data_IF_361941073976
#
_entry.id   IF_361941073976
#
_cell.length_a   1.000
_cell.length_b   1.000
_cell.length_c   1.000
_cell.angle_alpha   90.00
_cell.angle_beta   90.00
_cell.angle_gamma   90.00
#
_symmetry.space_group_name_H-M   'P 1'
#
loop_
_entity.id
_entity.type
_entity.pdbx_description
1 polymer ?
#
# COMPACT_ATOMS: atom_id res chain seq x y z
N UNK A 1 -8.52 7.26 10.78
CA UNK A 1 -7.00 7.77 9.83
C UNK A 1 -7.20 7.34 8.34
N UNK A 2 -7.29 7.84 7.35
CA UNK A 2 -7.11 7.69 6.00
C UNK A 2 -6.00 6.86 5.59
N UNK A 3 -6.24 5.21 5.04
CA UNK A 3 -5.63 4.07 4.79
C UNK A 3 -5.12 3.29 6.20
N UNK A 4 -5.44 3.75 7.14
CA UNK A 4 -5.45 2.87 8.58
C UNK A 4 -5.94 1.55 8.67
N UNK A 5 -6.27 0.42 7.82
CA UNK A 5 -6.43 -0.20 7.41
C UNK A 5 -7.75 -1.05 8.25
N UNK A 6 -8.33 0.01 7.95
CA UNK A 6 -10.28 -0.20 8.62
C UNK A 6 -10.71 1.03 7.50
N UNK A 7 -12.21 0.42 7.33
CA UNK A 7 -13.22 1.50 6.97
C UNK A 7 -13.57 2.47 7.84
N UNK A 8 -13.43 3.80 7.23
CA UNK A 8 -13.21 5.17 8.04
C UNK A 8 -15.01 5.98 7.74
N UNK A 9 -15.97 6.32 8.84
CA UNK A 9 -16.90 6.94 8.39
C UNK A 9 -16.85 7.99 7.09
N UNK A 10 -15.71 8.77 6.92
CA UNK A 10 -15.19 9.60 5.85
C UNK A 10 -14.92 8.67 4.35
N UNK A 11 -14.77 7.36 4.15
CA UNK A 11 -14.33 6.76 2.84
C UNK A 11 -15.25 6.60 2.36
N UNK A 12 -15.64 7.01 1.10
CA UNK A 12 -16.26 7.13 -0.33
C UNK A 12 -15.92 5.51 -0.91
N UNK A 13 -17.07 4.99 -1.65
CA UNK A 13 -16.59 3.98 -2.67
C UNK A 13 -16.02 4.65 -3.62
N UNK A 14 -15.40 3.25 -4.26
CA UNK A 14 -14.09 3.96 -5.22
C UNK A 14 -14.73 4.66 -6.63
N UNK A 15 -15.97 4.79 -6.71
CA UNK A 15 -17.19 5.19 -8.27
C UNK A 15 -16.77 4.36 -9.44
N UNK A 16 -16.60 2.87 -9.12
CA UNK A 16 -16.36 2.12 -10.56
C UNK A 16 -17.88 1.56 -10.46
N UNK A 17 -18.71 0.87 -12.05
CA UNK A 17 -19.70 0.35 -11.89
C UNK A 17 -19.12 -1.01 -12.41
N UNK A 18 -17.88 -1.29 -12.69
CA UNK A 18 -17.70 -2.78 -13.39
C UNK A 18 -16.76 -3.18 -12.12
N UNK A 19 -16.73 -3.41 -10.89
CA UNK A 19 -16.10 -3.60 -9.60
C UNK A 19 -16.89 -4.79 -8.62
N UNK A 20 -16.18 -6.16 -8.98
CA UNK A 20 -17.14 -6.90 -8.66
C UNK A 20 -16.58 -7.87 -7.44
N UNK A 21 -17.28 -8.52 -6.11
CA UNK A 21 -16.78 -9.44 -5.75
C UNK A 21 -17.40 -10.88 -5.79
N UNK A 22 -16.43 -11.72 -6.11
CA UNK A 22 -16.74 -13.22 -6.55
C UNK A 22 -16.72 -13.87 -5.11
N UNK A 23 -17.19 -15.08 -4.62
CA UNK A 23 -17.41 -15.92 -3.66
C UNK A 23 -16.61 -17.38 -4.48
N UNK A 24 -16.01 -18.14 -4.20
CA UNK A 24 -15.25 -19.38 -4.48
C UNK A 24 -14.83 -20.00 -3.30
N UNK A 25 -15.16 -21.63 -3.19
CA UNK A 25 -14.87 -22.49 -2.24
C UNK A 25 -13.86 -22.52 -2.21
N UNK A 26 -13.42 -22.74 -1.12
CA UNK A 26 -11.60 -22.74 -0.85
C UNK A 26 -10.79 -23.71 -0.13
N UNK A 27 -9.96 -24.74 -1.11
CA UNK A 27 -9.73 -26.08 -0.53
C UNK A 27 -8.34 -25.78 -0.09
N UNK A 28 -7.76 -26.26 0.94
CA UNK A 28 -6.43 -26.30 1.05
C UNK A 28 -6.09 -25.02 0.97
N UNK A 29 -6.69 -23.84 1.40
CA UNK A 29 -6.18 -22.54 1.18
C UNK A 29 -6.35 -22.01 -0.03
N UNK A 30 -6.73 -22.27 -1.26
CA UNK A 30 -6.82 -21.82 -2.87
C UNK A 30 -8.12 -21.94 -3.17
N UNK A 31 -8.28 -21.32 -3.97
CA UNK A 31 -9.70 -20.48 -4.66
C UNK A 31 -9.68 -21.62 -5.84
N UNK A 32 -11.06 -22.62 -5.63
CA UNK A 32 -11.41 -23.37 -6.49
C UNK A 32 -12.48 -22.73 -7.79
N UNK A 33 -12.36 -22.88 -9.03
CA UNK A 33 -13.11 -22.29 -9.69
C UNK A 33 -14.42 -23.68 -10.28
N UNK A 34 -15.66 -23.50 -10.34
CA UNK A 34 -16.01 -22.19 -10.87
C UNK A 34 -16.48 -21.33 -9.56
N UNK A 35 -16.08 -19.92 -9.72
CA UNK A 35 -17.06 -19.06 -8.38
C UNK A 35 -18.11 -19.92 -7.99
N UNK A 36 -18.85 -19.13 -7.19
CA UNK A 36 -20.36 -19.87 -6.59
C UNK A 36 -21.00 -18.80 -7.33
N UNK A 37 -20.63 -17.57 -7.02
CA UNK A 37 -21.37 -16.12 -6.86
C UNK A 37 -20.82 -15.05 -6.95
N UNK A 38 -21.66 -13.89 -7.75
CA UNK A 38 -20.42 -12.67 -7.52
C UNK A 38 -21.55 -11.69 -7.26
N UNK A 39 -21.23 -10.78 -6.68
CA UNK A 39 -21.97 -9.17 -6.38
C UNK A 39 -20.91 -8.14 -6.60
N UNK A 40 -22.20 -7.26 -7.70
CA UNK A 40 -21.42 -5.53 -8.11
C UNK A 40 -21.01 -4.92 -6.78
N UNK A 41 -19.87 -4.27 -6.89
CA UNK A 41 -19.47 -3.14 -5.82
C UNK A 41 -20.18 -2.63 -5.95
N UNK A 42 -20.98 -1.47 -4.50
CA UNK A 42 -21.79 -0.08 -4.95
C UNK A 42 -20.54 0.96 -5.07
N UNK A 43 -21.04 1.70 -6.37
CA UNK A 43 -19.81 2.72 -6.62
C UNK A 43 -19.77 3.81 -5.68
N UNK A 44 -20.68 3.86 -4.79
CA UNK A 44 -20.99 5.67 -4.01
C UNK A 44 -20.43 4.82 -2.67
N UNK A 45 -20.85 3.89 -2.53
CA UNK A 45 -19.82 3.28 -0.84
C UNK A 45 -18.86 2.16 -0.58
N UNK A 46 -18.78 1.25 -1.92
CA UNK A 46 -17.66 0.23 -2.17
C UNK A 46 -18.39 -1.18 -1.29
N UNK A 47 -19.94 -1.30 -0.79
CA UNK A 47 -20.45 -2.47 -0.63
C UNK A 47 -20.77 -3.60 -1.91
N UNK A 48 -20.71 -4.63 -0.87
CA UNK A 48 -21.33 -5.72 -1.94
C UNK A 48 -21.80 -6.70 -0.53
N UNK A 49 -22.46 -7.38 -1.24
CA UNK A 49 -23.71 -8.77 -0.81
C UNK A 49 -23.56 -9.60 -1.58
N UNK A 50 -23.24 -10.84 -1.04
CA UNK A 50 -23.43 -12.28 -1.65
C UNK A 50 -24.43 -13.15 -0.48
N UNK A 51 -25.49 -12.85 -0.80
CA UNK A 51 -26.46 -13.83 0.11
C UNK A 51 -26.75 -15.49 0.24
N UNK A 52 -27.46 -15.89 0.63
CA UNK A 52 -27.67 -17.54 1.22
C UNK A 52 -26.20 -18.66 0.85
N UNK A 53 -24.98 -17.85 1.55
CA UNK A 53 -23.68 -18.73 1.91
C UNK A 53 -23.48 -19.70 2.60
N UNK A 54 -23.97 -21.16 2.43
CA UNK A 54 -23.82 -22.44 3.47
C UNK A 54 -22.89 -22.10 3.86
N UNK A 55 -22.45 -22.72 4.96
CA UNK A 55 -21.13 -22.90 6.23
C UNK A 55 -20.32 -23.88 5.34
N UNK A 56 -18.95 -23.36 5.54
CA UNK A 56 -17.87 -23.63 5.03
C UNK A 56 -16.52 -22.52 4.53
N UNK A 57 -15.83 -23.02 3.96
CA UNK A 57 -13.99 -22.52 3.65
C UNK A 57 -14.27 -21.68 2.02
N UNK A 58 -14.27 -20.61 2.28
CA UNK A 58 -14.44 -19.94 0.96
C UNK A 58 -13.39 -18.54 0.60
N UNK A 59 -12.76 -18.31 -0.55
CA UNK A 59 -12.38 -17.05 -1.15
C UNK A 59 -13.37 -16.04 -1.29
N UNK A 60 -13.35 -14.74 -1.15
CA UNK A 60 -13.59 -13.60 -1.74
C UNK A 60 -12.14 -13.00 -2.57
N UNK A 61 -12.98 -12.77 -4.23
CA UNK A 61 -12.30 -12.73 -5.45
C UNK A 61 -13.14 -11.62 -5.41
N UNK A 62 -11.66 -10.16 -5.87
CA UNK A 62 -11.93 -8.69 -6.15
C UNK A 62 -11.46 -9.15 -7.49
N UNK A 63 -12.36 -8.67 -8.41
CA UNK A 63 -12.46 -8.82 -10.04
C UNK A 63 -13.34 -7.52 -10.33
N UNK A 64 -12.79 -7.40 -11.68
CA UNK A 64 -13.19 -6.21 -13.44
C UNK A 64 -14.46 -7.05 -13.56
N UNK A 65 -14.68 -7.87 -13.36
CA UNK A 65 -15.89 -8.75 -14.14
C UNK A 65 -16.85 -9.40 -13.16
N UNK A 66 -17.88 -10.16 -13.92
CA UNK A 66 -18.50 -10.90 -12.91
C UNK A 66 -18.69 -12.04 -13.53
N UNK A 67 -17.54 -13.09 -14.11
CA UNK A 67 -17.28 -14.55 -14.85
C UNK A 67 -17.01 -15.31 -13.80
N UNK A 68 -17.91 -16.29 -13.77
CA UNK A 68 -17.51 -17.23 -12.57
C UNK A 68 -16.63 -18.43 -12.96
N UNK A 69 -16.58 -18.27 -14.00
CA UNK A 69 -15.15 -19.13 -14.16
C UNK A 69 -13.36 -18.98 -14.11
N UNK A 70 -13.85 -17.44 -14.56
CA UNK A 70 -12.74 -16.47 -14.02
C UNK A 70 -13.16 -16.28 -12.22
N UNK A 71 -11.83 -16.61 -11.80
CA UNK A 71 -11.29 -16.75 -10.64
C UNK A 71 -9.83 -16.15 -10.08
N UNK A 72 -9.35 -15.68 -11.30
CA UNK A 72 -7.95 -14.44 -11.02
C UNK A 72 -8.45 -13.38 -10.72
N UNK A 73 -7.50 -13.19 -9.36
CA UNK A 73 -7.75 -11.71 -9.12
C UNK A 73 -7.77 -10.40 -9.61
N UNK A 74 -8.21 -9.51 -9.94
CA UNK A 74 -7.91 -8.09 -10.86
C UNK A 74 -8.58 -6.87 -10.11
N UNK A 75 -7.53 -6.25 -9.50
CA UNK A 75 -8.19 -4.86 -9.37
C UNK A 75 -8.25 -3.79 -11.14
N UNK A 76 -8.91 -3.18 -10.50
CA UNK A 76 -9.00 -1.92 -11.17
C UNK A 76 -7.52 -1.27 -11.64
N UNK A 77 -7.49 -0.67 -12.97
CA UNK A 77 -5.88 0.34 -13.20
C UNK A 77 -5.91 1.34 -12.75
N UNK A 78 -4.75 1.63 -11.73
CA UNK A 78 -4.47 2.86 -10.99
C UNK A 78 -4.89 2.60 -9.81
N UNK A 79 -5.32 1.46 -9.29
CA UNK A 79 -5.33 1.41 -7.73
C UNK A 79 -4.69 -0.06 -7.09
N UNK A 80 -4.50 0.57 -5.85
CA UNK A 80 -3.40 -0.27 -4.82
C UNK A 80 -4.46 -0.64 -3.70
N UNK A 81 -4.23 -1.95 -3.53
CA UNK A 81 -4.90 -2.87 -2.57
C UNK A 81 -4.28 -2.13 -0.90
N UNK A 82 -5.21 -1.29 0.29
CA UNK A 82 -4.84 -0.71 0.99
C UNK A 82 -4.67 -2.10 2.26
N UNK A 83 -5.64 -3.03 2.62
CA UNK A 83 -5.70 -4.45 3.58
C UNK A 83 -5.27 -5.42 2.81
N UNK A 84 -5.92 -5.76 1.22
CA UNK A 84 -5.67 -7.17 1.10
C UNK A 84 -5.19 -7.09 -0.39
N UNK A 85 -3.70 -6.26 -0.51
CA UNK A 85 -3.29 -6.46 -1.31
C UNK A 85 -2.86 -7.18 -2.69
N UNK A 86 -3.46 -8.71 -2.59
CA UNK A 86 -3.49 -9.36 -3.11
C UNK A 86 -5.42 -9.46 -3.91
N UNK A 87 -6.07 -8.89 -3.58
CA UNK A 87 -7.30 -9.08 -4.13
C UNK A 87 -7.99 -10.40 -3.77
N UNK A 88 -7.65 -10.88 -2.47
CA UNK A 88 -7.90 -11.95 -2.12
C UNK A 88 -8.24 -12.15 -0.58
N UNK A 89 -9.69 -12.30 0.07
CA UNK A 89 -10.18 -12.51 1.11
C UNK A 89 -10.46 -14.39 1.41
N UNK A 90 -9.66 -14.97 2.30
CA UNK A 90 -9.49 -16.12 2.77
C UNK A 90 -10.80 -16.60 3.97
N UNK A 91 -11.93 -16.78 4.17
CA UNK A 91 -12.93 -16.69 5.19
C UNK A 91 -13.26 -18.62 4.99
N UNK A 92 -13.76 -18.46 6.47
CA UNK A 92 -14.50 -19.69 7.18
C UNK A 92 -16.45 -18.86 7.97
N UNK A 93 -17.09 -19.43 6.96
CA UNK A 93 -19.09 -18.79 7.49
C UNK A 93 -19.20 -19.87 7.91
N UNK A 94 -19.96 -19.56 9.04
CA UNK A 94 -20.88 -20.31 10.00
C UNK A 94 -21.98 -19.63 10.00
N UNK A 95 -22.72 -19.98 10.96
CA UNK A 95 -24.12 -19.86 10.55
C UNK A 95 -24.52 -18.80 11.24
N UNK A 96 -23.31 -17.62 11.09
CA UNK A 96 -23.53 -15.73 11.45
C UNK A 96 -22.79 -15.26 9.82
N UNK A 97 -23.54 -14.75 9.52
CA UNK A 97 -23.00 -13.82 8.21
C UNK A 97 -21.92 -13.28 8.73
N UNK A 98 -20.74 -13.48 7.63
CA UNK A 98 -19.32 -12.88 7.61
C UNK A 98 -19.95 -10.87 7.06
N UNK A 99 -19.24 -10.05 8.04
CA UNK A 99 -19.17 -8.52 7.72
C UNK A 99 -17.99 -8.05 7.43
N UNK A 100 -17.78 -7.11 7.40
CA UNK A 100 -16.52 -6.12 7.07
C UNK A 100 -15.35 -6.45 6.35
N UNK A 101 -15.61 -7.84 5.50
CA UNK A 101 -14.43 -8.11 4.53
C UNK A 101 -14.12 -6.98 3.38
N UNK A 102 -13.58 -6.30 4.06
CA UNK A 102 -12.71 -5.03 3.28
C UNK A 102 -11.84 -5.45 2.51
N UNK A 103 -11.63 -5.01 1.31
CA UNK A 103 -10.09 -5.04 0.47
C UNK A 103 -9.09 -4.06 0.56
N UNK A 104 -9.85 -2.82 0.74
CA UNK A 104 -9.21 -1.49 1.16
C UNK A 104 -8.92 -1.34 -0.50
N UNK A 105 -8.98 -0.40 -1.16
CA UNK A 105 -8.51 0.37 -2.28
C UNK A 105 -8.19 1.62 -2.35
N UNK A 106 -7.04 2.43 -2.79
CA UNK A 106 -6.89 3.78 -3.27
C UNK A 106 -6.31 3.78 -4.97
N UNK A 107 -7.06 4.55 -5.13
CA UNK A 107 -6.63 5.81 -6.56
C UNK A 107 -5.87 6.24 -6.70
N UNK A 108 -4.41 5.84 -6.54
CA UNK A 108 -3.07 6.34 -6.48
C UNK A 108 -2.09 5.16 -6.51
N UNK A 109 -0.83 5.46 -6.12
CA UNK A 109 0.10 4.90 -5.50
C UNK A 109 0.49 4.97 -4.20
N UNK A 110 1.58 3.76 -3.66
CA UNK A 110 1.94 3.61 -2.20
C UNK A 110 3.43 3.83 -2.34
N UNK A 111 4.20 4.61 -1.87
CA UNK A 111 5.86 4.54 -1.45
C UNK A 111 6.43 4.06 -0.27
N UNK A 112 7.04 2.86 0.26
CA UNK A 112 7.70 3.32 1.15
C UNK A 112 9.49 3.25 1.80
N UNK A 113 9.75 3.42 2.75
CA UNK A 113 10.71 3.45 3.03
C UNK A 113 11.37 3.42 4.56
N UNK A 114 12.24 4.30 4.50
CA UNK A 114 13.18 3.96 6.11
C UNK A 114 13.88 5.00 6.20
N UNK A 115 13.84 6.46 7.12
CA UNK A 115 14.83 7.28 7.16
C UNK A 115 15.73 6.55 8.74
N UNK A 116 17.20 6.42 8.54
CA UNK A 116 18.20 5.82 9.54
C UNK A 116 19.46 6.64 9.91
N UNK A 117 19.91 6.38 10.91
CA UNK A 117 21.17 6.77 11.62
C UNK A 117 21.77 6.30 11.12
N UNK A 118 23.24 6.72 10.16
CA UNK A 118 24.54 6.45 9.22
C UNK A 118 25.37 6.54 10.12
N UNK A 119 25.73 5.49 10.90
CA UNK A 119 26.87 6.23 12.01
C UNK A 119 27.73 5.12 11.98
N UNK A 120 27.37 3.46 11.20
CA UNK A 120 28.21 2.32 11.07
C UNK A 120 28.09 1.71 12.87
N UNK A 121 26.92 1.70 13.10
CA UNK A 121 26.76 1.08 14.25
C UNK A 121 26.56 -0.35 14.13
N UNK A 122 27.02 -1.04 15.31
CA UNK A 122 26.92 -2.65 14.78
C UNK A 122 27.40 -3.28 13.81
N UNK A 123 28.85 -2.47 13.35
CA UNK A 123 30.01 -3.01 12.29
C UNK A 123 29.08 -3.03 11.10
N UNK A 124 28.68 -1.50 10.93
CA UNK A 124 28.22 -1.10 9.80
C UNK A 124 29.25 -0.21 9.29
N UNK A 125 28.80 0.60 8.20
CA UNK A 125 29.93 1.48 7.83
C UNK A 125 29.75 2.93 7.43
N UNK A 126 30.17 3.69 8.24
CA UNK A 126 29.33 5.58 8.58
C UNK A 126 29.24 6.25 7.35
N UNK A 127 28.38 6.87 7.52
CA UNK A 127 28.24 7.78 6.22
C UNK A 127 27.91 6.97 4.83
N UNK A 128 27.65 5.92 4.72
CA UNK A 128 27.52 5.15 3.42
C UNK A 128 26.24 5.27 2.62
N UNK A 129 25.25 5.81 2.85
CA UNK A 129 24.10 5.91 2.59
C UNK A 129 23.41 4.46 2.59
N UNK A 130 23.77 3.35 3.03
CA UNK A 130 23.00 2.23 3.33
C UNK A 130 22.73 1.68 4.70
N UNK A 131 21.33 1.54 5.23
CA UNK A 131 21.27 0.84 6.45
C UNK A 131 21.90 -0.54 6.37
N UNK A 132 23.15 -0.38 7.49
CA UNK A 132 23.60 -1.81 7.23
C UNK A 132 24.21 -1.86 9.34
N UNK A 133 24.88 -3.27 9.57
CA UNK A 133 25.06 -3.70 11.02
C UNK A 133 23.72 -3.63 11.81
N UNK A 134 24.09 -2.48 12.47
CA UNK A 134 22.56 -2.33 13.44
C UNK A 134 22.20 -0.97 13.57
N UNK A 135 22.50 -0.24 12.58
CA UNK A 135 22.15 1.55 12.46
C UNK A 135 20.86 1.11 12.49
N UNK A 136 19.90 2.33 13.71
CA UNK A 136 18.79 2.36 14.31
C UNK A 136 17.91 3.09 12.77
N UNK A 137 16.73 3.22 12.97
CA UNK A 137 15.63 4.05 12.35
C UNK A 137 15.31 5.12 13.11
N UNK A 138 15.60 6.30 12.29
CA UNK A 138 14.91 7.87 13.00
C UNK A 138 13.25 7.83 13.01
N UNK A 139 13.06 8.09 14.35
CA UNK A 139 11.53 8.27 14.66
C UNK A 139 11.32 9.54 14.15
N UNK A 140 9.94 10.37 14.21
CA UNK A 140 9.48 11.34 14.11
C UNK A 140 10.07 12.10 12.77
N UNK A 141 10.79 11.78 11.98
CA UNK A 141 11.26 12.80 10.53
C UNK A 141 10.40 12.54 9.92
N UNK A 142 9.94 14.10 9.36
CA UNK A 142 8.84 13.87 8.44
C UNK A 142 9.75 14.20 7.17
N UNK A 143 9.07 13.39 5.98
CA UNK A 143 8.92 13.03 5.22
C UNK A 143 8.50 13.60 3.53
N UNK A 144 9.04 14.58 3.04
CA UNK A 144 7.96 15.60 2.29
C UNK A 144 7.98 15.46 0.60
N UNK A 145 7.50 15.67 0.07
CA UNK A 145 7.15 15.75 -1.34
C UNK A 145 7.29 17.34 -2.02
N UNK A 146 7.76 17.80 -2.76
CA UNK A 146 7.97 18.82 -3.13
C UNK A 146 7.56 19.86 -4.24
N UNK A 147 6.37 18.95 -4.96
CA UNK A 147 5.70 19.19 -6.37
C UNK A 147 4.56 19.73 -6.18
N UNK A 148 4.02 20.78 -5.06
CA UNK A 148 2.69 21.44 -4.33
C UNK A 148 1.95 20.00 -4.11
N UNK A 149 2.14 18.69 -4.45
CA UNK A 149 1.24 17.85 -3.95
C UNK A 149 0.51 17.48 -2.48
N UNK A 150 1.72 18.28 -1.90
CA UNK A 150 1.63 18.33 0.19
C UNK A 150 2.19 17.10 0.67
N UNK A 151 2.25 15.82 -0.12
CA UNK A 151 1.92 14.43 0.45
C UNK A 151 3.16 14.92 1.36
N UNK A 152 2.98 14.05 2.74
CA UNK A 152 3.86 14.28 3.49
C UNK A 152 3.34 12.72 5.03
N UNK A 153 4.73 11.87 5.12
CA UNK A 153 4.82 11.03 6.41
C UNK A 153 5.55 11.32 7.52
N UNK A 154 5.16 10.99 8.77
CA UNK A 154 6.15 10.96 9.50
C UNK A 154 6.49 9.65 9.45
N UNK A 155 7.87 9.23 9.91
CA UNK A 155 8.87 7.92 10.21
C UNK A 155 8.23 7.97 11.78
N UNK A 156 8.06 6.25 11.41
CA UNK A 156 7.46 5.36 12.98
C UNK A 156 9.03 5.62 13.72
N UNK A 157 8.99 4.65 15.00
CA UNK A 157 9.96 4.32 15.57
C UNK A 157 10.86 3.30 15.47
N UNK A 158 10.51 3.04 14.01
CA UNK A 158 11.74 2.15 13.96
C UNK A 158 12.57 2.89 12.30
N UNK A 159 11.77 4.15 12.15
CA UNK A 159 12.30 4.89 10.93
C UNK A 159 11.46 4.44 9.95
N UNK A 160 10.92 3.85 9.50
CA UNK A 160 9.70 3.49 8.42
C UNK A 160 8.72 4.24 8.33
N UNK A 161 8.26 4.63 7.14
CA UNK A 161 7.16 5.53 6.68
C UNK A 161 6.71 5.09 5.12
N UNK A 162 5.63 5.57 5.22
CA UNK A 162 4.98 5.27 3.71
C UNK A 162 3.74 6.57 3.33
N UNK A 163 4.14 6.91 2.26
CA UNK A 163 3.14 7.94 1.14
C UNK A 163 2.22 7.35 0.40
N UNK A 164 1.23 8.03 0.37
CA UNK A 164 0.11 7.74 -0.33
C UNK A 164 0.08 8.85 -1.13
N UNK A 165 0.27 8.78 -2.75
CA UNK A 165 0.70 9.59 -3.56
C UNK A 165 -0.98 9.27 -4.89
N UNK A 166 -1.42 9.90 -4.79
CA UNK A 166 -2.74 10.64 -5.47
C UNK A 166 -2.52 10.05 -7.04
N UNK A 167 -3.86 9.14 -7.90
CA UNK A 167 -3.24 9.28 -9.05
C UNK A 167 -3.70 10.77 -9.57
N UNK A 168 -3.84 11.28 -9.48
CA UNK A 168 -3.96 12.93 -10.27
C UNK A 168 -2.31 13.51 -10.22
N UNK A 169 -1.52 12.94 -8.98
CA UNK A 169 -0.15 13.40 -8.96
C UNK A 169 0.31 12.98 -10.28
N UNK A 170 0.80 14.11 -11.38
CA UNK A 170 1.78 14.04 -12.39
C UNK A 170 3.03 14.88 -12.15
N UNK A 171 4.01 14.32 -12.99
CA UNK A 171 5.30 14.98 -13.08
C UNK A 171 6.27 14.28 -12.08
N UNK A 172 7.46 15.06 -12.13
CA UNK A 172 8.62 14.29 -11.29
C UNK A 172 7.81 14.44 -9.96
N UNK A 173 7.89 13.59 -9.18
CA UNK A 173 7.82 13.93 -7.32
C UNK A 173 9.44 13.52 -6.90
N UNK A 174 9.81 14.94 -6.14
CA UNK A 174 10.78 14.24 -5.51
C UNK A 174 10.56 14.30 -3.96
N UNK A 175 11.13 13.47 -3.12
CA UNK A 175 10.54 12.85 -1.74
C UNK A 175 12.01 13.48 -1.11
N UNK A 176 12.14 14.05 0.04
CA UNK A 176 13.21 14.84 1.06
C UNK A 176 12.80 14.53 2.46
N UNK A 177 13.69 14.29 3.17
CA UNK A 177 13.28 13.89 4.68
C UNK A 177 13.90 15.35 5.23
N UNK A 178 13.20 15.88 6.42
CA UNK A 178 13.47 16.81 7.08
C UNK A 178 14.50 16.77 7.90
N UNK A 179 16.08 16.63 7.80
CA UNK A 179 17.11 16.34 8.59
C UNK A 179 16.76 17.14 10.35
N UNK A 180 17.13 16.47 10.80
CA UNK A 180 16.51 16.85 12.02
C UNK A 180 17.91 17.78 12.72
N UNK A 181 18.02 18.57 13.53
CA UNK A 181 18.93 20.11 13.97
C UNK A 181 20.39 18.80 14.15
N UNK A 182 21.26 19.51 13.49
CA UNK A 182 22.64 19.08 13.27
C UNK A 182 23.11 17.96 12.56
N UNK A 183 21.98 17.15 12.32
CA UNK A 183 21.84 16.02 11.34
C UNK A 183 22.29 16.60 9.36
N UNK A 184 23.29 15.66 8.93
CA UNK A 184 23.55 15.83 7.53
C UNK A 184 22.78 14.53 6.82
N UNK A 185 22.27 14.69 5.80
CA UNK A 185 22.17 13.48 4.71
C UNK A 185 23.62 12.75 4.37
N UNK A 186 23.60 11.37 4.46
CA UNK A 186 25.00 10.91 4.07
C UNK A 186 24.64 9.82 2.64
N UNK A 187 23.40 10.03 2.72
CA UNK A 187 23.46 9.05 1.34
C UNK A 187 21.51 8.77 1.66
N UNK A 188 21.51 7.52 0.35
CA UNK A 188 19.89 6.80 0.44
C UNK A 188 20.19 5.95 -0.68
N UNK A 189 18.69 5.83 -0.93
CA UNK A 189 18.62 4.98 -2.09
C UNK A 189 16.83 4.71 -2.76
N UNK A 190 16.76 5.25 -4.03
CA UNK A 190 15.54 5.17 -5.05
C UNK A 190 14.58 4.39 -5.11
N UNK A 191 15.51 2.95 -3.96
CA UNK A 191 14.54 1.65 -3.85
C UNK A 191 13.98 1.38 -5.36
N UNK A 192 12.46 0.59 -5.54
CA UNK A 192 11.67 0.33 -7.15
C UNK A 192 11.42 1.75 -7.67
N UNK A 193 11.42 3.08 -7.40
CA UNK A 193 10.56 3.48 -8.03
C UNK A 193 11.54 3.84 -9.20
N UNK A 194 12.62 3.17 -9.66
CA UNK A 194 13.54 3.67 -10.88
C UNK A 194 13.54 5.07 -11.24
N UNK A 195 13.70 5.78 -10.34
CA UNK A 195 14.60 7.31 -10.31
C UNK A 195 15.77 7.36 -9.62
N UNK A 196 16.06 8.39 -9.64
CA UNK A 196 17.76 8.69 -8.83
C UNK A 196 17.69 9.14 -7.69
N UNK A 197 18.28 9.00 -6.48
CA UNK A 197 18.95 9.64 -5.38
C UNK A 197 20.03 10.70 -6.01
N UNK A 198 19.88 12.06 -5.57
CA UNK A 198 19.86 13.26 -5.50
C UNK A 198 20.26 14.09 -3.79
N UNK A 199 21.91 13.92 -3.43
CA UNK A 199 21.41 13.94 -1.61
C UNK A 199 20.61 15.70 -1.61
N UNK A 200 19.80 15.79 -0.64
CA UNK A 200 18.90 14.76 0.22
C UNK A 200 18.11 13.81 -0.08
N UNK A 201 17.65 13.38 -1.74
CA UNK A 201 16.46 13.65 -1.76
C UNK A 201 16.32 12.59 -3.47
N UNK A 202 15.21 12.04 -3.37
CA UNK A 202 14.72 10.56 -4.79
C UNK A 202 13.88 11.53 -5.37
N UNK A 203 14.16 11.71 -6.64
CA UNK A 203 12.85 12.17 -7.57
C UNK A 203 12.99 10.67 -8.72
N UNK A 204 11.53 10.73 -9.01
CA UNK A 204 10.91 9.89 -9.94
C UNK A 204 9.75 10.11 -10.63
N UNK A 205 8.83 9.50 -11.70
CA UNK A 205 7.62 10.07 -11.90
C UNK A 205 6.69 8.93 -11.36
N UNK A 206 5.54 8.83 -10.41
CA UNK A 206 4.92 8.05 -10.21
C UNK A 206 4.07 7.90 -10.92
N UNK A 207 4.03 5.99 -11.32
CA UNK A 207 2.59 5.84 -11.95
C UNK A 207 1.76 5.34 -11.29
N UNK A 208 0.40 5.67 -11.31
CA UNK A 208 -0.87 4.92 -10.29
C UNK A 208 -0.97 3.31 -10.09
N UNK A 209 -1.50 2.86 -9.29
CA UNK A 209 -1.62 1.24 -9.17
C UNK A 209 -0.63 1.03 -8.88
N UNK A 210 1.07 1.54 -8.80
CA UNK A 210 1.87 0.96 -8.22
C UNK A 210 2.53 0.79 -6.77
N UNK A 211 3.21 0.05 -6.03
CA UNK A 211 3.80 0.08 -4.85
C UNK A 211 5.28 -0.09 -5.12
N UNK A 212 5.75 1.61 -4.56
CA UNK A 212 6.88 1.73 -4.76
C UNK A 212 7.26 1.22 -2.93
N UNK A 213 8.86 0.77 -3.11
CA UNK A 213 9.70 0.56 -1.77
C UNK A 213 11.24 0.16 -1.61
N UNK A 214 11.43 0.32 -0.42
CA UNK A 214 13.04 0.70 -0.41
C UNK A 214 13.66 2.25 -0.67
N UNK A 215 12.69 3.40 -0.88
CA UNK A 215 13.18 4.43 -0.99
C UNK A 215 13.87 5.11 0.95
N UNK A 216 15.11 5.09 0.82
CA UNK A 216 15.62 5.53 2.16
C UNK A 216 16.93 6.49 1.87
N UNK A 217 16.35 6.57 3.37
CA UNK A 217 17.32 8.07 3.54
C UNK A 217 18.67 7.76 4.65
N UNK A 218 19.46 7.87 4.62
CA UNK A 218 20.87 7.71 5.70
C UNK A 218 20.82 9.47 6.13
N UNK A 219 21.03 9.70 7.80
CA UNK A 219 21.40 10.81 8.55
C UNK A 219 22.51 10.51 9.34
N UNK A 220 23.20 11.34 9.43
CA UNK A 220 24.47 11.05 10.72
C UNK A 220 24.72 12.86 11.24
N UNK A 221 25.22 13.13 12.32
CA UNK A 221 25.20 14.15 13.02
C UNK A 221 26.91 14.60 12.34
#
# INVERSE_FOLDING_TARGET
MNHSFSLDPTESGPGLTNLTVKLAASVGGYCQPPALAASSVAPSTGAYSLANVAPGTYCLILDGNNLLTDIAPARPVGWTGTENGSGLILLTVGSTPKTNQNFGLYNGASLSGTVFNDTGTGGGSSNNGVQDGSEAGLANVAVNTSNGAGISATTAGNGGYTLWIAASTTGTLTITPAAPSGALATGGSAGTTGGSYTRPSVSFTPAAGNTYSGVNFGLAP
#
